data_IF_013402244647
#
_entry.id   IF_013402244647
#
_cell.length_a   1.000
_cell.length_b   1.000
_cell.length_c   1.000
_cell.angle_alpha   90.00
_cell.angle_beta   90.00
_cell.angle_gamma   90.00
#
_symmetry.space_group_name_H-M   'P 1'
#
loop_
_entity.id
_entity.type
_entity.pdbx_description
1 polymer ?
#
# COMPACT_ATOMS: atom_id res chain seq x y z
N UNK A 1 19.22 -10.70 5.22
CA UNK A 1 17.83 -9.89 4.77
C UNK A 1 17.97 -9.45 3.05
N UNK A 2 18.97 -9.00 2.18
CA UNK A 2 19.09 -8.99 0.94
C UNK A 2 19.15 -10.39 0.37
N UNK A 3 19.79 -11.66 0.61
CA UNK A 3 18.77 -12.73 0.04
C UNK A 3 17.78 -13.27 0.01
N UNK A 4 17.04 -12.98 1.19
CA UNK A 4 15.48 -12.57 1.12
C UNK A 4 14.67 -11.78 0.43
N UNK A 5 15.18 -10.65 0.38
CA UNK A 5 14.50 -9.50 -0.64
C UNK A 5 14.78 -10.16 -2.21
N UNK A 6 15.72 -10.51 -2.83
CA UNK A 6 16.24 -11.38 -4.02
C UNK A 6 15.65 -12.39 -3.91
N UNK A 7 15.46 -13.78 -3.06
CA UNK A 7 14.41 -14.52 -3.62
C UNK A 7 12.94 -14.16 -3.91
N UNK A 8 12.59 -13.52 -2.68
CA UNK A 8 10.95 -12.77 -2.83
C UNK A 8 10.71 -12.05 -4.24
N UNK A 9 11.59 -11.33 -4.72
CA UNK A 9 11.74 -10.92 -5.82
C UNK A 9 11.68 -11.88 -7.26
N UNK A 10 12.31 -12.93 -7.16
CA UNK A 10 12.61 -13.73 -7.99
C UNK A 10 11.38 -14.53 -8.26
N UNK A 11 11.05 -14.68 -7.01
CA UNK A 11 9.63 -15.50 -6.97
C UNK A 11 8.47 -15.44 -7.17
N UNK A 12 8.68 -13.80 -7.50
CA UNK A 12 7.00 -13.15 -7.90
C UNK A 12 7.69 -12.92 -9.08
N UNK A 13 8.39 -12.54 -9.46
CA UNK A 13 8.78 -12.39 -11.05
C UNK A 13 8.89 -13.77 -11.98
N UNK A 14 9.21 -14.73 -11.36
CA UNK A 14 9.12 -16.61 -12.02
C UNK A 14 7.49 -16.10 -12.09
N UNK A 15 6.67 -16.56 -10.99
CA UNK A 15 4.86 -15.98 -11.15
C UNK A 15 4.33 -15.69 -12.43
N UNK A 16 4.35 -14.26 -12.23
CA UNK A 16 4.24 -13.09 -13.47
C UNK A 16 4.76 -13.92 -14.40
N UNK A 17 5.95 -14.44 -15.03
CA UNK A 17 6.36 -14.78 -15.73
C UNK A 17 5.31 -16.31 -16.62
N UNK A 18 5.02 -17.02 -15.58
CA UNK A 18 3.94 -18.27 -15.73
C UNK A 18 2.44 -17.88 -15.88
N UNK A 19 2.00 -16.70 -15.40
CA UNK A 19 0.99 -15.61 -15.40
C UNK A 19 0.99 -15.56 -17.29
N UNK A 20 1.85 -14.92 -17.53
CA UNK A 20 1.93 -14.33 -18.82
C UNK A 20 1.79 -15.19 -20.58
N UNK A 21 2.90 -16.00 -19.65
CA UNK A 21 2.52 -17.68 -20.65
C UNK A 21 1.06 -18.37 -20.64
N UNK A 22 0.65 -18.67 -19.65
CA UNK A 22 -0.44 -19.11 -19.34
C UNK A 22 -1.92 -18.22 -20.43
N UNK A 23 -1.86 -16.66 -19.96
CA UNK A 23 -2.67 -15.81 -20.25
C UNK A 23 -2.41 -15.81 -22.52
N UNK A 24 -1.39 -15.68 -22.22
CA UNK A 24 -1.08 -16.17 -24.23
C UNK A 24 -1.41 -17.22 -25.09
N UNK A 25 -1.49 -18.69 -23.97
CA UNK A 25 -2.28 -20.11 -24.26
C UNK A 25 -3.78 -19.67 -24.25
N UNK A 26 -4.27 -19.23 -23.15
CA UNK A 26 -5.49 -19.37 -22.91
C UNK A 26 -6.26 -17.67 -23.83
N UNK A 27 -5.20 -17.15 -24.16
CA UNK A 27 -6.15 -16.25 -25.18
C UNK A 27 -7.20 -15.50 -26.14
N UNK A 28 -7.88 -16.94 -26.34
CA UNK A 28 -8.86 -17.69 -27.12
C UNK A 28 -10.50 -17.50 -26.15
N UNK A 29 -10.47 -17.89 -25.03
CA UNK A 29 -11.16 -18.20 -23.92
C UNK A 29 -11.08 -16.70 -22.95
N UNK A 30 -12.02 -15.91 -22.94
CA UNK A 30 -12.26 -14.53 -22.14
C UNK A 30 -12.47 -14.89 -20.88
N UNK A 31 -12.88 -15.82 -20.56
CA UNK A 31 -13.49 -16.26 -18.95
C UNK A 31 -12.21 -16.56 -18.10
N UNK A 32 -11.65 -17.66 -19.05
CA UNK A 32 -10.00 -17.51 -18.08
C UNK A 32 -9.05 -16.57 -18.99
N UNK A 33 -8.99 -16.06 -19.50
CA UNK A 33 -8.16 -15.12 -19.59
C UNK A 33 -8.33 -13.89 -18.55
N UNK A 34 -9.54 -13.47 -18.87
CA UNK A 34 -9.83 -12.30 -17.62
C UNK A 34 -9.56 -12.37 -15.91
N UNK A 35 -9.82 -14.25 -15.48
CA UNK A 35 -9.22 -14.54 -14.41
C UNK A 35 -7.73 -14.61 -14.27
N UNK A 36 -6.80 -15.15 -15.11
CA UNK A 36 -5.54 -14.82 -15.16
C UNK A 36 -5.09 -13.38 -14.97
N UNK A 37 -5.63 -12.28 -15.44
CA UNK A 37 -5.64 -11.08 -15.90
C UNK A 37 -5.75 -10.10 -14.79
N UNK A 38 -6.52 -10.63 -13.84
CA UNK A 38 -6.73 -9.95 -12.52
C UNK A 38 -5.63 -10.22 -11.94
N UNK A 39 -5.43 -11.07 -11.62
CA UNK A 39 -3.88 -12.14 -10.38
C UNK A 39 -2.80 -11.10 -11.18
N UNK A 40 -2.70 -11.38 -12.78
CA UNK A 40 -0.63 -10.91 -13.44
C UNK A 40 -1.40 -9.63 -13.21
N UNK A 41 -2.40 -8.64 -13.27
CA UNK A 41 -2.09 -6.92 -13.59
C UNK A 41 -1.80 -6.81 -11.58
N UNK A 42 -1.88 -7.29 -10.58
CA UNK A 42 -1.64 -6.99 -9.21
C UNK A 42 -0.32 -7.87 -8.88
N UNK A 43 0.08 -8.79 -10.20
CA UNK A 43 1.38 -9.04 -9.70
C UNK A 43 2.35 -8.47 -10.32
N UNK A 44 2.04 -7.31 -11.28
CA UNK A 44 2.73 -6.28 -12.65
C UNK A 44 2.96 -5.18 -11.69
N UNK A 45 1.78 -4.55 -10.63
CA UNK A 45 1.74 -3.04 -9.58
C UNK A 45 2.36 -3.63 -8.24
N UNK A 46 2.84 -4.92 -7.77
CA UNK A 46 3.49 -5.39 -6.51
C UNK A 46 4.34 -5.38 -7.17
N UNK A 47 4.99 -5.73 -8.27
CA UNK A 47 6.49 -6.12 -8.65
C UNK A 47 7.06 -4.48 -9.29
N UNK A 48 6.29 -3.60 -9.88
CA UNK A 48 6.65 -2.03 -10.33
C UNK A 48 6.80 -1.47 -8.97
N UNK A 49 6.30 -1.41 -7.39
CA UNK A 49 6.36 -0.58 -6.57
C UNK A 49 7.52 -1.73 -5.97
N UNK A 50 7.54 -2.80 -6.15
CA UNK A 50 9.15 -3.34 -5.10
C UNK A 50 10.25 -2.83 -6.10
N UNK A 51 10.16 -2.45 -7.17
CA UNK A 51 11.40 -2.16 -8.03
C UNK A 51 11.53 -0.73 -7.58
N UNK A 52 11.18 0.31 -7.64
CA UNK A 52 10.74 1.61 -7.02
C UNK A 52 11.44 1.47 -5.56
N UNK A 53 11.08 0.71 -4.84
CA UNK A 53 11.18 0.41 -3.03
C UNK A 53 12.86 -0.16 -2.98
N UNK A 54 13.10 -0.85 -4.14
CA UNK A 54 14.71 -1.45 -4.00
C UNK A 54 15.57 -0.65 -4.82
N UNK A 55 15.22 0.14 -5.88
CA UNK A 55 15.86 1.25 -6.72
C UNK A 55 16.39 2.31 -6.14
N UNK A 56 15.22 2.80 -5.25
CA UNK A 56 15.06 4.37 -4.62
C UNK A 56 15.05 4.08 -2.74
N UNK A 57 16.20 3.09 -2.38
CA UNK A 57 16.07 2.37 -1.25
C UNK A 57 16.99 3.94 -0.33
N UNK A 58 17.83 4.49 -0.79
CA UNK A 58 18.67 5.11 0.03
C UNK A 58 17.79 6.21 0.33
N UNK A 59 16.89 6.74 -0.90
CA UNK A 59 16.15 7.80 -1.38
C UNK A 59 15.03 7.44 -0.14
N UNK A 60 14.32 6.47 -0.10
CA UNK A 60 13.45 6.19 0.74
C UNK A 60 14.13 6.16 2.54
N UNK A 61 15.41 5.38 3.17
CA UNK A 61 15.97 5.23 4.01
C UNK A 61 16.21 6.94 4.55
N UNK A 62 16.51 8.14 3.58
CA UNK A 62 16.93 9.13 4.08
C UNK A 62 14.84 10.18 4.12
N UNK A 63 14.53 9.95 3.32
CA UNK A 63 13.05 10.80 3.74
C UNK A 63 12.50 9.81 4.93
N UNK A 64 12.77 8.49 5.38
CA UNK A 64 12.06 7.69 6.93
C UNK A 64 13.39 8.55 7.94
N UNK A 65 14.36 8.77 7.69
CA UNK A 65 15.27 9.42 8.66
C UNK A 65 14.94 11.12 9.26
N UNK A 66 14.74 11.51 7.92
CA UNK A 66 14.27 13.14 7.96
C UNK A 66 12.87 13.46 9.22
N UNK A 67 12.04 12.12 9.03
CA UNK A 67 11.01 11.85 10.60
C UNK A 67 11.81 12.07 12.16
N UNK A 68 13.09 11.67 11.86
CA UNK A 68 13.51 12.23 13.29
C UNK A 68 13.97 13.28 13.73
N UNK A 69 14.09 14.41 12.61
CA UNK A 69 14.62 15.64 13.18
C UNK A 69 13.59 16.33 14.23
N UNK A 70 13.82 17.12 14.65
CA UNK A 70 13.33 17.67 15.90
C UNK A 70 11.95 18.66 15.65
N UNK A 71 11.97 18.86 14.37
CA UNK A 71 10.64 19.49 14.30
C UNK A 71 9.64 18.99 13.70
N UNK A 72 10.26 17.17 13.82
CA UNK A 72 9.14 16.59 13.50
C UNK A 72 8.35 15.52 14.73
N UNK A 73 9.07 16.12 15.78
CA UNK A 73 9.13 15.59 17.04
C UNK A 73 9.20 16.54 18.01
N UNK A 74 8.22 17.24 17.90
CA UNK A 74 7.76 18.69 18.77
C UNK A 74 7.30 18.11 20.30
N UNK A 75 7.31 17.97 21.46
CA UNK A 75 6.53 17.79 22.47
C UNK A 75 4.78 17.95 22.01
N UNK A 76 4.80 19.21 22.02
CA UNK A 76 3.09 19.40 21.64
C UNK A 76 2.55 18.74 20.75
N UNK A 77 2.85 18.00 19.64
CA UNK A 77 2.86 17.36 18.68
C UNK A 77 2.51 15.99 19.20
N UNK A 78 3.17 15.35 19.90
CA UNK A 78 3.16 14.22 20.79
C UNK A 78 2.32 13.47 20.75
N UNK A 79 0.79 14.26 21.25
CA UNK A 79 -0.08 13.08 20.84
C UNK A 79 -1.08 12.88 19.44
N UNK A 80 -0.78 13.97 18.62
CA UNK A 80 -1.34 13.67 17.73
C UNK A 80 -0.07 12.69 16.55
N UNK A 81 0.82 12.93 16.94
CA UNK A 81 1.34 11.80 16.07
C UNK A 81 1.28 10.36 16.43
N UNK A 82 1.08 9.65 18.06
CA UNK A 82 0.52 9.11 18.38
C UNK A 82 -0.80 8.42 18.40
N UNK A 83 -1.78 9.11 17.77
CA UNK A 83 -2.62 9.08 16.92
C UNK A 83 -2.69 8.60 15.95
N UNK A 84 -2.11 9.11 15.04
CA UNK A 84 -1.93 8.79 13.35
C UNK A 84 -0.96 7.55 13.29
N UNK A 85 0.17 7.46 14.23
CA UNK A 85 0.68 5.85 14.51
C UNK A 85 -0.52 4.88 14.72
N UNK A 86 -0.80 4.65 15.90
CA UNK A 86 -2.10 4.06 15.73
C UNK A 86 -3.36 3.96 14.60
N UNK A 87 -3.68 5.21 14.13
CA UNK A 87 -4.52 4.76 12.70
C UNK A 87 -3.89 4.00 11.84
N UNK A 88 -2.72 4.51 11.49
CA UNK A 88 -1.97 3.80 10.59
C UNK A 88 -1.62 1.87 10.67
N UNK A 89 -1.12 2.10 11.94
CA UNK A 89 -1.28 0.50 12.31
C UNK A 89 -2.46 -0.07 12.34
N UNK A 90 -3.90 0.14 12.45
CA UNK A 90 -5.22 -0.53 12.78
C UNK A 90 -5.11 -0.58 11.13
N UNK A 91 -5.43 0.61 10.08
CA UNK A 91 -5.55 0.70 8.79
C UNK A 91 -4.43 -0.68 7.94
N UNK A 92 -2.98 -1.02 8.31
CA UNK A 92 -2.34 -1.63 7.90
C UNK A 92 -2.81 -3.34 8.31
N UNK A 93 -2.57 -3.11 9.15
CA UNK A 93 -3.74 -4.43 10.01
C UNK A 93 -4.72 -4.54 9.34
N UNK A 94 -5.52 -3.91 9.09
CA UNK A 94 -6.81 -4.70 8.50
C UNK A 94 -6.50 -4.88 7.22
N UNK A 95 -6.35 -3.92 6.60
CA UNK A 95 -6.00 -4.34 5.18
C UNK A 95 -5.35 -5.06 4.78
N UNK A 96 -3.95 -5.39 5.30
CA UNK A 96 -3.27 -7.20 5.02
C UNK A 96 -4.17 -8.06 5.62
N UNK A 97 -4.68 -8.18 6.39
CA UNK A 97 -5.49 -8.82 6.95
C UNK A 97 -6.69 -9.32 5.82
N UNK A 98 -7.16 -8.09 5.33
CA UNK A 98 -8.36 -8.62 4.29
C UNK A 98 -7.48 -9.34 3.11
N UNK A 99 -6.42 -8.58 2.86
CA UNK A 99 -5.71 -9.36 1.35
C UNK A 99 -5.43 -10.99 1.86
N UNK A 100 -4.82 -11.49 2.88
CA UNK A 100 -4.41 -12.94 3.01
C UNK A 100 -6.07 -13.59 3.57
N UNK A 101 -7.12 -12.87 4.02
CA UNK A 101 -8.74 -13.55 3.93
C UNK A 101 -8.67 -13.72 2.31
N UNK A 102 -8.77 -13.09 1.76
CA UNK A 102 -9.23 -12.85 0.01
C UNK A 102 -7.78 -13.75 -0.29
N UNK A 103 -6.74 -14.22 -0.44
CA UNK A 103 -6.49 -15.31 -0.73
C UNK A 103 -6.41 -16.96 -0.18
N UNK A 104 -6.81 -16.65 0.73
CA UNK A 104 -7.04 -17.84 1.49
C UNK A 104 -8.70 -18.71 1.20
N UNK A 105 -9.35 -17.36 0.59
CA UNK A 105 -10.76 -17.87 0.09
C UNK A 105 -10.14 -18.64 -1.49
N UNK A 106 -9.69 -17.68 -2.19
CA UNK A 106 -9.47 -18.08 -3.13
C UNK A 106 -9.19 -20.04 -2.97
N UNK A 107 -8.06 -20.32 -2.56
CA UNK A 107 -7.83 -21.94 -2.29
C UNK A 107 -8.63 -22.52 -2.51
N UNK A 108 -10.16 -22.11 -1.13
CA UNK A 108 -11.25 -22.79 -1.38
C UNK A 108 -11.54 -23.88 -2.54
N UNK A 109 -11.70 -22.78 -3.76
CA UNK A 109 -12.20 -22.94 -4.89
C UNK A 109 -11.39 -24.33 -5.29
N UNK A 110 -10.13 -24.23 -5.71
CA UNK A 110 -9.15 -25.08 -6.35
C UNK A 110 -9.81 -26.54 -5.45
N UNK A 111 -9.65 -26.35 -4.00
CA UNK A 111 -10.26 -27.07 -2.55
C UNK A 111 -10.98 -28.22 -3.30
N UNK A 112 -12.32 -27.45 -3.37
CA UNK A 112 -13.68 -28.16 -3.46
C UNK A 112 -13.77 -28.48 -5.22
N UNK A 113 -13.51 -27.54 -5.93
CA UNK A 113 -13.30 -28.96 -7.20
C UNK A 113 -12.23 -30.18 -7.38
N UNK A 114 -11.52 -29.96 -6.83
CA UNK A 114 -10.64 -31.27 -6.82
C UNK A 114 -11.80 -32.81 -6.09
N UNK A 115 -11.89 -32.22 -4.64
CA UNK A 115 -12.73 -32.97 -3.91
C UNK A 115 -14.25 -33.25 -4.20
N UNK A 116 -14.51 -32.47 -4.99
CA UNK A 116 -15.62 -32.99 -6.20
C UNK A 116 -15.80 -34.08 -7.55
N UNK A 117 -14.41 -34.09 -8.09
CA UNK A 117 -13.66 -35.14 -8.97
C UNK A 117 -13.93 -33.73 -10.00
N UNK A 118 -14.05 -32.13 -10.05
CA UNK A 118 -14.25 -31.51 -11.05
C UNK A 118 -12.65 -30.85 -11.31
N UNK A 119 -12.47 -30.48 -13.12
CA UNK A 119 -11.63 -30.12 -13.19
C UNK A 119 -11.13 -28.76 -12.41
N UNK A 120 -9.50 -29.10 -11.87
CA UNK A 120 -9.29 -27.92 -11.54
C UNK A 120 -8.28 -27.32 -12.29
N UNK A 121 -8.17 -26.03 -12.76
CA UNK A 121 -7.32 -24.84 -13.45
C UNK A 121 -6.49 -24.02 -12.05
N UNK A 122 -5.45 -23.86 -12.65
CA UNK A 122 -4.39 -23.24 -11.41
C UNK A 122 -4.49 -21.76 -13.16
N UNK A 123 -4.35 -20.82 -12.38
CA UNK A 123 -4.31 -19.49 -13.19
C UNK A 123 -2.55 -19.06 -13.72
N UNK A 124 -2.23 -20.14 -13.14
CA UNK A 124 -0.63 -20.11 -14.18
C UNK A 124 0.02 -21.10 -14.84
N UNK A 125 0.94 -20.52 -16.07
CA UNK A 125 1.20 -22.27 -16.32
C UNK A 125 1.87 -23.49 -15.91
N UNK A 126 2.19 -24.43 -15.65
CA UNK A 126 2.39 -25.35 -15.20
C UNK A 126 2.18 -26.89 -15.68
N UNK A 127 3.41 -27.79 -16.05
CA UNK A 127 3.86 -28.65 -16.95
C UNK A 127 3.53 -29.75 -16.15
N UNK A 128 3.03 -30.18 -14.95
CA UNK A 128 2.80 -30.55 -13.50
C UNK A 128 1.30 -31.28 -13.69
N UNK A 129 1.53 -32.61 -13.78
CA UNK A 129 -0.08 -33.44 -13.99
C UNK A 129 -0.52 -33.24 -12.49
N UNK A 130 -1.47 -31.98 -12.06
CA UNK A 130 -2.00 -32.13 -10.47
C UNK A 130 -3.19 -33.12 -10.66
N UNK A 131 -3.31 -34.00 -11.39
CA UNK A 131 -4.39 -35.40 -10.83
C UNK A 131 -4.02 -36.17 -10.02
N UNK A 132 -2.57 -35.99 -10.25
CA UNK A 132 -1.95 -36.58 -8.73
C UNK A 132 -2.01 -35.77 -7.61
N UNK A 133 -2.43 -36.46 -5.78
CA UNK A 133 -2.38 -35.95 -4.93
C UNK A 133 -1.38 -34.81 -4.55
N UNK A 134 -0.19 -35.34 -4.64
CA UNK A 134 0.96 -34.63 -4.36
C UNK A 134 1.02 -33.39 -4.88
N UNK A 135 1.16 -33.79 -6.08
CA UNK A 135 1.21 -32.60 -7.07
C UNK A 135 0.14 -31.82 -6.95
N UNK A 136 -1.09 -32.09 -6.72
CA UNK A 136 -2.26 -30.79 -6.64
C UNK A 136 -1.66 -30.26 -5.44
N UNK A 137 -1.75 -30.57 -4.25
CA UNK A 137 -1.17 -30.15 -2.68
C UNK A 137 -0.07 -28.99 -3.04
N UNK A 138 1.48 -29.52 -3.63
CA UNK A 138 2.33 -28.56 -4.12
C UNK A 138 1.94 -27.47 -4.73
N UNK A 139 1.27 -27.66 -5.70
CA UNK A 139 0.82 -26.68 -6.50
C UNK A 139 -0.21 -25.85 -5.85
N UNK A 140 -1.19 -25.79 -5.01
CA UNK A 140 -1.68 -25.34 -4.52
C UNK A 140 -1.00 -24.38 -3.64
N UNK A 141 0.06 -24.88 -2.39
CA UNK A 141 0.66 -24.42 -1.75
C UNK A 141 1.65 -23.31 -2.22
N UNK A 142 2.45 -23.86 -3.46
CA UNK A 142 3.02 -22.59 -4.01
C UNK A 142 2.15 -21.71 -4.72
N UNK A 143 1.01 -21.94 -5.59
CA UNK A 143 0.17 -20.50 -5.49
C UNK A 143 -0.32 -19.86 -4.32
N UNK A 144 -0.71 -20.30 -3.28
CA UNK A 144 -1.32 -19.79 -2.29
C UNK A 144 0.00 -19.08 -1.28
N UNK A 145 1.22 -19.82 -1.60
CA UNK A 145 2.53 -18.67 -1.18
C UNK A 145 2.56 -17.67 -1.78
N UNK A 146 2.78 -17.49 -2.82
CA UNK A 146 3.06 -16.34 -3.81
C UNK A 146 1.82 -15.50 -4.03
N UNK A 147 0.81 -15.54 -4.35
CA UNK A 147 -0.17 -14.97 -4.26
C UNK A 147 -0.38 -14.15 -2.72
N UNK A 148 -0.34 -14.62 -2.04
CA UNK A 148 -0.34 -14.43 -0.39
C UNK A 148 0.94 -13.04 -0.41
N UNK A 149 1.73 -13.60 -0.91
CA UNK A 149 3.53 -13.05 -1.08
C UNK A 149 3.03 -11.61 -1.39
N UNK A 150 2.45 -11.58 -2.59
CA UNK A 150 2.61 -10.59 -3.47
C UNK A 150 1.61 -9.31 -2.69
N UNK A 151 0.19 -10.12 -2.10
CA UNK A 151 -0.88 -9.26 -1.44
C UNK A 151 -0.44 -8.61 -0.91
N UNK A 152 0.73 -9.46 0.40
CA UNK A 152 0.95 -8.79 1.67
C UNK A 152 1.94 -7.64 1.25
N UNK A 153 2.84 -7.64 0.26
CA UNK A 153 3.85 -6.72 -0.21
C UNK A 153 3.43 -5.40 -1.02
N UNK A 154 2.16 -5.87 -1.70
CA UNK A 154 1.24 -5.01 -2.08
C UNK A 154 0.55 -3.87 -1.28
N UNK A 155 0.16 -4.75 -0.14
CA UNK A 155 -1.04 -3.74 0.60
C UNK A 155 0.18 -2.88 1.95
N UNK A 156 1.20 -3.65 2.24
CA UNK A 156 2.54 -2.97 2.81
C UNK A 156 3.38 -2.08 2.63
N UNK A 157 3.05 -1.82 0.46
CA UNK A 157 3.96 -0.81 0.21
C UNK A 157 3.23 0.60 0.17
N UNK A 158 1.74 -0.47 -0.21
CA UNK A 158 0.70 1.09 -0.12
C UNK A 158 0.11 1.90 0.82
N UNK A 159 -0.11 1.10 1.91
CA UNK A 159 0.05 1.51 3.08
C UNK A 159 1.34 2.42 4.09
N UNK A 160 2.74 2.16 3.69
CA UNK A 160 3.85 2.97 3.89
C UNK A 160 3.49 4.32 2.81
N UNK A 161 2.93 4.07 2.03
CA UNK A 161 3.10 5.76 1.31
C UNK A 161 2.37 6.48 1.66
N UNK A 162 0.84 5.87 2.03
CA UNK A 162 -0.35 6.14 2.97
C UNK A 162 0.13 7.17 4.34
N UNK A 163 0.62 6.13 4.91
CA UNK A 163 1.53 6.54 6.07
C UNK A 163 2.26 8.02 5.79
N UNK A 164 3.00 7.56 4.89
CA UNK A 164 4.18 9.26 4.93
C UNK A 164 3.30 10.27 4.78
N UNK A 165 2.31 10.19 3.95
CA UNK A 165 0.81 11.36 3.43
C UNK A 165 0.26 11.87 4.69
N UNK A 166 -0.26 10.79 5.17
CA UNK A 166 -0.84 11.04 6.65
C UNK A 166 -0.10 11.33 7.74
N UNK A 167 1.28 11.46 7.57
CA UNK A 167 2.38 12.07 8.35
C UNK A 167 2.32 13.76 8.37
N UNK A 168 2.39 13.52 7.05
CA UNK A 168 2.76 15.34 6.16
C UNK A 168 1.33 16.00 6.71
N UNK A 169 0.60 15.45 6.23
CA UNK A 169 -1.16 15.75 6.52
C UNK A 169 -1.04 16.57 8.80
N UNK A 170 -0.32 15.48 9.42
CA UNK A 170 0.04 15.54 11.16
C UNK A 170 0.65 16.69 11.32
N UNK A 171 1.87 16.80 10.48
CA UNK A 171 2.92 17.95 10.48
C UNK A 171 1.93 18.64 10.41
N UNK A 172 1.16 18.86 8.81
CA UNK A 172 0.69 20.35 8.85
C UNK A 172 -0.33 21.08 9.39
N UNK A 173 -1.61 19.90 10.47
CA UNK A 173 -1.54 20.33 11.55
C UNK A 173 -1.49 20.71 12.79
N UNK A 174 -0.22 20.30 13.00
CA UNK A 174 0.79 20.72 14.16
C UNK A 174 1.56 22.02 13.64
N UNK A 175 2.04 22.60 12.97
CA UNK A 175 2.29 23.78 12.25
C UNK A 175 1.29 24.42 12.44
N UNK A 176 0.41 24.31 11.67
CA UNK A 176 -1.36 25.12 12.00
C UNK A 176 -1.36 25.75 13.30
N UNK A 177 -1.55 24.61 14.79
CA UNK A 177 -1.47 24.84 16.05
C UNK A 177 -0.40 25.80 16.08
N UNK A 178 0.93 25.39 15.77
CA UNK A 178 2.20 26.48 16.21
C UNK A 178 2.26 27.90 15.40
N UNK A 179 0.98 28.36 14.86
CA UNK A 179 1.33 29.45 14.10
C UNK A 179 0.02 30.24 14.47
N UNK A 180 -1.40 29.21 15.04
CA UNK A 180 -2.15 30.31 15.76
C UNK A 180 -2.22 30.19 17.09
N UNK A 181 -1.06 29.61 17.92
CA UNK A 181 -0.62 29.78 19.00
C UNK A 181 0.75 30.69 18.83
N UNK A 182 1.19 31.07 17.99
CA UNK A 182 2.68 31.84 17.76
C UNK A 182 2.54 32.82 19.16
N UNK A 183 1.78 34.32 19.18
CA UNK A 183 1.80 35.12 19.94
C UNK A 183 1.59 34.80 21.12
N UNK A 184 0.65 33.70 21.51
CA UNK A 184 0.82 33.24 22.91
C UNK A 184 1.95 32.56 23.21
N UNK A 185 2.86 31.59 22.75
CA UNK A 185 4.41 30.97 22.86
C UNK A 185 5.10 31.97 23.01
N UNK A 186 4.83 33.05 22.25
CA UNK A 186 6.21 34.19 22.39
C UNK A 186 6.37 35.18 23.79
N UNK A 187 4.86 35.59 24.13
CA UNK A 187 4.34 35.47 25.37
C UNK A 187 4.93 34.53 26.70
N UNK A 188 4.27 33.53 26.27
CA UNK A 188 5.00 32.74 27.55
C UNK A 188 6.53 32.31 27.77
N UNK A 189 7.84 32.57 26.62
CA UNK A 189 8.81 32.81 26.91
C UNK A 189 9.34 33.78 27.19
N UNK A 190 8.69 34.95 26.80
CA UNK A 190 9.15 36.40 27.94
C UNK A 190 9.02 36.11 29.43
N UNK A 191 7.62 35.81 29.82
CA UNK A 191 7.40 35.58 31.22
C UNK A 191 8.00 34.46 31.82
N UNK A 192 8.83 33.83 31.17
CA UNK A 192 9.59 32.61 31.48
C UNK A 192 11.22 33.11 31.97
N UNK A 193 11.55 33.84 30.56
CA UNK A 193 12.98 34.81 30.42
C UNK A 193 12.74 36.00 30.36
N UNK A 194 12.49 37.28 31.15
CA UNK A 194 12.06 38.45 30.85
C UNK A 194 13.42 39.96 30.32
N UNK A 195 14.48 38.59 30.40
CA UNK A 195 15.70 39.47 29.91
C UNK A 195 15.90 39.00 27.76
N UNK A 196 14.67 38.79 27.31
CA UNK A 196 14.58 38.56 26.00
C UNK A 196 13.71 39.35 25.74
N UNK A 197 13.91 40.54 24.06
CA UNK A 197 12.78 41.36 23.56
C UNK A 197 11.54 39.79 23.64
N UNK A 198 10.90 40.28 22.95
CA UNK A 198 9.17 39.88 22.74
C UNK A 198 9.80 39.71 21.02
N UNK A 199 9.95 41.00 20.16
CA UNK A 199 10.06 40.45 18.90
C UNK A 199 11.63 39.57 18.49
N UNK A 200 12.40 38.96 19.09
CA UNK A 200 13.59 38.29 19.19
C UNK A 200 12.76 36.92 19.17
N UNK A 201 11.93 36.88 20.61
CA UNK A 201 11.73 35.47 20.46
C UNK A 201 10.22 35.13 19.58
N UNK A 202 9.52 35.93 18.94
CA UNK A 202 8.62 36.06 18.41
C UNK A 202 9.44 35.36 16.83
N UNK A 203 9.86 36.15 16.43
CA UNK A 203 10.83 35.91 15.11
C UNK A 203 11.28 35.19 15.30
N UNK A 204 12.04 34.29 16.14
CA UNK A 204 12.35 32.95 16.34
C UNK A 204 12.01 31.97 16.05
N UNK A 205 10.26 31.82 16.63
CA UNK A 205 9.44 31.03 16.74
C UNK A 205 8.64 30.99 15.23
N UNK A 206 8.57 32.33 14.70
CA UNK A 206 8.17 32.07 12.98
C UNK A 206 9.05 31.36 12.73
N UNK A 207 10.55 31.51 12.60
CA UNK A 207 11.34 30.80 12.03
C UNK A 207 11.31 29.29 11.94
N UNK A 208 11.16 29.02 13.31
CA UNK A 208 11.16 27.43 13.79
C UNK A 208 10.08 26.79 12.86
N UNK A 209 8.43 27.70 12.55
CA UNK A 209 7.18 27.47 11.88
C UNK A 209 7.46 27.04 10.12
N UNK A 210 8.64 28.09 9.64
CA UNK A 210 8.92 28.07 8.87
C UNK A 210 9.63 27.03 7.94
N UNK A 211 11.05 26.72 8.77
CA UNK A 211 11.71 25.69 8.56
C UNK A 211 11.10 24.57 8.93
N UNK A 212 10.02 23.93 9.87
CA UNK A 212 9.08 22.90 9.88
C UNK A 212 8.42 22.63 8.27
N UNK A 213 7.51 23.69 8.27
CA UNK A 213 7.03 23.80 6.80
C UNK A 213 7.68 23.51 5.59
N UNK A 214 9.10 23.69 5.75
CA UNK A 214 9.98 23.72 4.67
C UNK A 214 10.64 22.19 4.25
N UNK A 215 10.47 21.37 5.40
CA UNK A 215 11.08 20.32 5.45
C UNK A 215 9.51 19.36 5.52
N UNK A 216 8.37 19.59 5.87
CA UNK A 216 7.15 19.05 5.31
C UNK A 216 6.98 18.90 3.71
N UNK A 217 6.92 20.39 3.06
CA UNK A 217 7.47 20.23 1.52
C UNK A 217 8.36 19.44 1.12
N UNK A 218 9.47 19.61 1.41
CA UNK A 218 10.54 18.63 1.19
C UNK A 218 10.28 17.04 0.81
N UNK A 219 9.31 16.34 2.18
CA UNK A 219 8.93 15.43 2.25
C UNK A 219 8.42 15.22 1.58
N UNK A 220 6.93 15.75 1.12
CA UNK A 220 5.94 15.55 0.23
C UNK A 220 6.48 15.57 -1.01
N UNK A 221 7.43 16.05 -1.46
CA UNK A 221 7.88 15.72 -3.02
C UNK A 221 9.14 15.14 -3.06
N UNK A 222 9.46 14.68 -2.39
CA UNK A 222 10.47 13.39 -2.14
C UNK A 222 9.26 12.28 -2.62
N UNK A 223 8.23 12.04 -1.62
CA UNK A 223 7.45 10.73 -1.84
C UNK A 223 6.94 10.75 -3.32
N UNK A 224 6.61 12.10 -4.09
CA UNK A 224 5.85 12.16 -4.95
C UNK A 224 6.94 11.74 -6.48
N UNK A 225 8.90 12.54 -5.95
CA UNK A 225 9.09 11.77 -6.76
C UNK A 225 10.10 10.60 -6.86
N UNK A 226 10.33 9.67 -5.53
CA UNK A 226 9.91 8.47 -5.32
C UNK A 226 8.88 7.97 -5.94
N UNK A 227 7.49 8.02 -5.68
CA UNK A 227 6.83 6.81 -5.83
C UNK A 227 5.61 7.17 -6.66
N UNK A 228 5.95 8.75 -7.45
CA UNK A 228 4.63 9.07 -8.18
C UNK A 228 4.26 8.33 -9.33
N UNK A 229 5.42 7.43 -10.34
CA UNK A 229 5.10 6.71 -11.24
C UNK A 229 4.18 5.35 -11.06
N UNK A 230 5.08 4.95 -9.56
CA UNK A 230 4.06 3.72 -9.52
C UNK A 230 2.93 4.06 -8.76
N UNK A 231 2.43 4.87 -8.22
CA UNK A 231 1.14 5.39 -8.22
C UNK A 231 0.46 5.43 -9.57
N UNK A 232 1.08 6.30 -10.52
CA UNK A 232 0.50 6.36 -11.64
C UNK A 232 0.18 5.19 -12.46
N UNK A 233 0.67 4.11 -12.65
CA UNK A 233 0.74 2.82 -13.18
C UNK A 233 -0.04 1.98 -12.03
N UNK A 234 -0.47 2.15 -10.64
CA UNK A 234 -1.44 1.45 -9.43
C UNK A 234 -2.93 1.90 -10.06
N UNK A 235 -2.83 3.24 -10.47
CA UNK A 235 -4.39 3.94 -10.71
C UNK A 235 -4.73 3.30 -12.12
N UNK A 236 -3.79 3.51 -13.05
CA UNK A 236 -4.39 2.96 -14.33
C UNK A 236 -4.60 1.03 -14.13
N UNK A 237 -3.69 0.90 -13.46
CA UNK A 237 -4.57 -0.99 -13.55
C UNK A 237 -5.27 -0.98 -12.52
N UNK A 238 -5.37 -0.45 -11.48
CA UNK A 238 -6.31 -0.71 -10.57
C UNK A 238 -7.73 -0.04 -11.26
N UNK A 239 -8.10 0.89 -12.37
CA UNK A 239 -8.80 1.09 -12.50
C UNK A 239 -9.60 -0.47 -14.11
N UNK A 240 -8.62 -0.38 -14.57
CA UNK A 240 -8.83 -1.44 -15.22
C UNK A 240 -9.76 -3.08 -14.15
N UNK A 241 -9.01 -3.87 -13.42
CA UNK A 241 -8.76 -4.34 -12.52
C UNK A 241 -10.53 -4.21 -12.07
N UNK A 242 -10.91 -2.68 -11.59
CA UNK A 242 -12.12 -2.40 -11.46
C UNK A 242 -13.22 -2.31 -11.97
N UNK A 243 -13.10 -2.59 -12.97
CA UNK A 243 -13.99 -2.26 -14.08
C UNK A 243 -14.20 -3.90 -14.86
N UNK A 244 -13.24 -4.90 -14.69
CA UNK A 244 -13.43 -6.34 -15.22
C UNK A 244 -13.89 -6.81 -14.17
N UNK A 245 -13.28 -6.31 -12.58
CA UNK A 245 -14.11 -7.17 -11.47
C UNK A 245 -15.85 -6.74 -11.18
N UNK A 246 -16.10 -5.49 -11.58
CA UNK A 246 -17.36 -5.05 -11.68
C UNK A 246 -18.30 -5.99 -12.51
N UNK A 247 -17.83 -6.01 -13.91
CA UNK A 247 -18.26 -6.78 -14.66
C UNK A 247 -18.66 -8.61 -14.32
N UNK A 248 -17.74 -9.17 -14.02
CA UNK A 248 -17.81 -10.12 -13.46
C UNK A 248 -18.98 -10.46 -12.21
N UNK A 249 -18.69 -9.72 -11.14
CA UNK A 249 -19.77 -9.33 -9.97
C UNK A 249 -20.83 -9.88 -9.84
N UNK A 250 -21.31 -8.94 -11.41
CA UNK A 250 -22.53 -8.97 -11.61
C UNK A 250 -23.45 -10.61 -12.19
N UNK A 251 -22.14 -11.46 -12.70
CA UNK A 251 -22.99 -13.14 -13.56
C UNK A 251 -22.74 -14.10 -12.08
N UNK A 252 -22.66 -13.21 -10.74
CA UNK A 252 -22.02 -13.92 -9.61
C UNK A 252 -23.46 -13.98 -8.53
N UNK A 253 -23.81 -15.50 -8.03
CA UNK A 253 -25.09 -15.26 -7.03
C UNK A 253 -24.57 -14.81 -5.69
N UNK A 254 -25.03 -13.75 -5.21
CA UNK A 254 -24.73 -13.00 -4.13
C UNK A 254 -24.35 -14.16 -2.46
N UNK A 255 -24.99 -15.20 -2.80
CA UNK A 255 -25.25 -16.45 -1.64
C UNK A 255 -23.49 -16.98 -1.95
N UNK A 256 -22.92 -17.21 -2.61
CA UNK A 256 -21.48 -18.10 -3.08
C UNK A 256 -20.03 -17.17 -2.56
N UNK A 257 -19.90 -18.17 -2.74
CA UNK A 257 -18.25 -17.96 -1.72
C UNK A 257 -17.94 -16.70 -2.97
N UNK A 258 -17.84 -17.43 -3.77
CA UNK A 258 -16.95 -16.41 -5.22
C UNK A 258 -17.69 -14.83 -5.35
N UNK A 259 -18.79 -14.48 -5.35
CA UNK A 259 -19.13 -13.55 -4.96
C UNK A 259 -18.55 -12.66 -3.82
N UNK A 260 -18.50 -13.60 -2.30
CA UNK A 260 -17.89 -12.88 -0.98
C UNK A 260 -16.39 -12.50 -1.49
N UNK A 261 -15.69 -13.22 -2.09
CA UNK A 261 -13.93 -13.52 -2.67
C UNK A 261 -13.75 -12.46 -3.64
N UNK A 262 -14.72 -12.13 -4.35
CA UNK A 262 -15.00 -11.01 -5.37
C UNK A 262 -14.74 -9.61 -5.04
N UNK A 263 -15.98 -9.38 -4.34
CA UNK A 263 -16.65 -7.83 -3.54
C UNK A 263 -15.13 -8.05 -2.23
N UNK A 264 -14.47 -8.71 -1.57
CA UNK A 264 -12.82 -8.84 -1.09
C UNK A 264 -12.08 -8.04 -1.62
N UNK A 265 -11.61 -8.59 -2.59
CA UNK A 265 -10.80 -7.92 -3.65
C UNK A 265 -11.23 -7.09 -4.23
N UNK A 266 -12.44 -6.15 -5.40
CA UNK A 266 -12.90 -4.98 -5.18
C UNK A 266 -12.54 -4.09 -3.88
N UNK A 267 -13.16 -4.84 -2.65
CA UNK A 267 -12.29 -3.79 -1.41
C UNK A 267 -11.03 -3.53 -1.30
N UNK A 268 -9.87 -4.81 -1.69
CA UNK A 268 -8.77 -4.22 -1.84
C UNK A 268 -8.18 -3.21 -2.60
N UNK A 269 -8.44 -3.15 -3.16
CA UNK A 269 -8.31 -2.47 -4.98
C UNK A 269 -9.06 -0.87 -4.54
N UNK A 270 -10.02 -0.93 -4.48
CA UNK A 270 -10.36 0.27 -3.73
C UNK A 270 -10.00 1.09 -2.85
N UNK A 271 -9.40 -0.06 -1.42
CA UNK A 271 -8.95 0.75 -0.15
C UNK A 271 -7.62 1.22 -0.88
N UNK A 272 -6.71 0.86 -1.81
CA UNK A 272 -5.36 1.29 -2.13
C UNK A 272 -5.62 2.69 -3.33
N UNK A 273 -6.58 2.36 -4.15
CA UNK A 273 -6.80 4.03 -4.73
C UNK A 273 -7.19 5.16 -3.47
N UNK A 274 -8.02 4.64 -2.77
CA UNK A 274 -9.07 5.59 -1.58
C UNK A 274 -7.92 5.87 -0.34
N UNK A 275 -6.54 5.36 0.00
CA UNK A 275 -5.30 5.80 0.52
C UNK A 275 -4.68 7.22 0.22
N UNK A 276 -4.62 6.97 -1.51
CA UNK A 276 -3.70 8.00 -2.24
C UNK A 276 -4.59 9.41 -2.05
N UNK A 277 -5.62 9.10 -3.02
CA UNK A 277 -6.51 10.25 -2.91
C UNK A 277 -7.19 10.84 -1.69
N UNK A 278 -7.17 10.11 -0.43
CA UNK A 278 -7.82 10.49 0.92
C UNK A 278 -6.35 11.55 1.74
N UNK A 279 -5.35 10.97 1.85
CA UNK A 279 -4.16 11.31 2.34
C UNK A 279 -3.77 12.47 1.34
N UNK A 280 -3.58 12.58 -0.12
CA UNK A 280 -3.49 13.47 -0.96
C UNK A 280 -4.24 14.88 -0.77
N UNK A 281 -5.41 14.08 -0.74
CA UNK A 281 -6.37 15.09 -0.52
C UNK A 281 -6.54 15.78 0.60
N UNK A 282 -6.10 15.17 2.00
CA UNK A 282 -5.93 15.66 3.74
C UNK A 282 -4.85 16.75 3.84
N UNK A 283 -3.77 16.63 2.66
CA UNK A 283 -2.11 17.18 2.51
C UNK A 283 -2.40 18.44 1.61
N UNK A 284 -3.38 18.32 0.81
CA UNK A 284 -3.93 19.73 0.09
C UNK A 284 -4.98 20.46 1.13
N UNK A 285 -5.54 20.02 1.78
CA UNK A 285 -6.62 21.00 2.34
C UNK A 285 -5.75 21.66 3.96
N UNK A 286 -4.92 20.60 4.53
CA UNK A 286 -4.04 21.41 5.47
C UNK A 286 -3.01 22.27 5.15
#
# INVERSE_FOLDING_TARGET
>A
HALYCTFALAVTTVYLVQECVYAYQERHDMDKLARVMFLLLCHVTSISKQLVFYVEADKIHEMVAAFDLAEYNQRRGAAQLRDTARSARRLLRAYSGTAVLTCTLWIIFPVLYYVQGLPVEFPFWTHLDHTRPLVFVLLLMYSYYVTTLVGIANTTMDAFIGTVLYQCKTQLRILRINFETLMERAQDKVNEDPSVPYDVVLSKLFLECLHHYEQISKTNKRLQDIFGTAILVQFGIGGWILCMAAYKLISLNVLSIEFASMTLFITCILTELFLYCYYGNEVTVE
#
